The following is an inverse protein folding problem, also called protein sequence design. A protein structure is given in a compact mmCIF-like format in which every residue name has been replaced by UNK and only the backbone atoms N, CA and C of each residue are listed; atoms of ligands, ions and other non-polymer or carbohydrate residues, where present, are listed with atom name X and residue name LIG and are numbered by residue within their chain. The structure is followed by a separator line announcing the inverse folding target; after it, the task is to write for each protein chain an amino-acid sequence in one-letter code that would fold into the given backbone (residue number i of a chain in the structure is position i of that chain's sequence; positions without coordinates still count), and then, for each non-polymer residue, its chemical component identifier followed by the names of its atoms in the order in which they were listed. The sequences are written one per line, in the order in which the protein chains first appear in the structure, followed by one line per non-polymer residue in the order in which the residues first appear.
data_IF_848087027288
#
_entry.id   IF_848087027288
#
_cell.length_a   1.000
_cell.length_b   1.000
_cell.length_c   1.000
_cell.angle_alpha   90.00
_cell.angle_beta   90.00
_cell.angle_gamma   90.00
#
_symmetry.space_group_name_H-M   'P 1'
#
loop_
_entity.id
_entity.type
_entity.pdbx_description
1 polymer ?
#
# COMPACT_ATOMS: atom_id res chain seq x y z
N UNK A 1 -16.40 -7.38 1.66
CA UNK A 1 -17.58 -8.17 2.88
C UNK A 1 -17.13 -7.32 4.29
N UNK A 2 -17.81 -5.80 4.33
CA UNK A 2 -17.10 -5.18 5.70
C UNK A 2 -17.40 -5.79 7.15
N UNK A 3 -15.95 -6.34 7.75
CA UNK A 3 -16.23 -6.77 8.47
C UNK A 3 -16.25 -5.83 9.36
N UNK A 4 -17.62 -6.29 10.04
CA UNK A 4 -17.65 -4.95 11.42
C UNK A 4 -16.67 -5.78 12.48
N UNK A 5 -15.85 -5.58 13.21
CA UNK A 5 -15.22 -6.06 13.85
C UNK A 5 -15.61 -6.07 14.73
N UNK A 6 -15.82 -7.30 15.25
CA UNK A 6 -16.76 -7.76 16.32
C UNK A 6 -15.94 -6.48 17.58
N UNK A 7 -16.30 -6.23 18.56
CA UNK A 7 -15.76 -5.03 19.58
C UNK A 7 -15.03 -5.74 20.13
N UNK A 8 -14.91 -7.06 20.52
CA UNK A 8 -13.99 -8.04 21.10
C UNK A 8 -12.62 -7.71 20.98
N UNK A 9 -11.97 -7.33 19.66
CA UNK A 9 -10.32 -7.07 19.29
C UNK A 9 -10.41 -5.77 19.87
N UNK A 10 -11.20 -4.96 20.00
CA UNK A 10 -10.47 -3.68 20.72
C UNK A 10 -11.01 -3.46 22.69
N UNK A 11 -11.85 -4.56 22.69
CA UNK A 11 -12.64 -4.43 23.80
C UNK A 11 -11.64 -5.26 25.18
N UNK A 12 -10.54 -5.72 24.22
CA UNK A 12 -9.42 -6.59 25.13
C UNK A 12 -8.41 -5.46 25.85
N UNK A 13 -8.10 -4.33 25.40
CA UNK A 13 -7.54 -2.90 25.76
C UNK A 13 -8.44 -1.91 26.66
N UNK A 14 -9.21 -2.45 27.21
CA UNK A 14 -10.25 -1.95 28.04
C UNK A 14 -9.95 -1.97 29.32
N UNK A 15 -8.02 -1.19 29.83
CA UNK A 15 -8.00 -0.92 30.96
C UNK A 15 -6.03 -0.66 30.38
N UNK A 16 -6.00 -0.20 29.29
CA UNK A 16 -4.36 0.09 28.72
C UNK A 16 -4.99 1.20 28.13
N UNK A 17 -4.16 2.27 28.57
CA UNK A 17 -4.71 3.49 28.52
C UNK A 17 -3.83 3.99 26.50
N UNK A 18 -4.97 4.21 25.43
CA UNK A 18 -4.48 3.68 24.19
C UNK A 18 -3.18 5.09 24.10
N UNK A 19 -2.55 5.25 23.69
CA UNK A 19 -1.51 6.22 23.26
C UNK A 19 -1.61 6.73 21.11
N UNK A 20 -1.13 7.65 21.06
CA UNK A 20 -0.76 8.01 19.86
C UNK A 20 0.43 9.18 19.50
N UNK A 21 0.50 8.91 17.86
CA UNK A 21 1.67 9.18 17.23
C UNK A 21 1.10 10.68 16.25
N UNK A 22 2.15 11.22 15.74
CA UNK A 22 1.69 11.95 14.40
C UNK A 22 2.98 11.72 13.28
N UNK A 23 2.52 12.04 12.34
CA UNK A 23 3.58 11.09 11.07
C UNK A 23 2.93 12.63 10.30
N UNK A 24 3.88 13.29 10.10
CA UNK A 24 3.43 14.82 9.20
C UNK A 24 4.06 15.23 8.35
N UNK A 25 3.91 15.63 6.88
CA UNK A 25 4.48 15.91 5.95
C UNK A 25 5.12 17.57 6.55
N UNK A 26 6.27 17.67 5.90
CA UNK A 26 6.70 18.92 5.97
C UNK A 26 6.66 20.18 5.39
N UNK A 27 5.40 20.84 5.69
CA UNK A 27 4.99 22.25 5.51
C UNK A 27 4.15 22.71 6.27
N UNK A 28 4.33 23.75 6.08
CA UNK A 28 3.41 25.22 7.45
C UNK A 28 2.25 24.61 7.47
N UNK A 29 1.17 23.91 6.43
CA UNK A 29 -0.62 23.83 7.19
C UNK A 29 -0.43 22.56 8.12
N UNK A 30 0.55 21.58 7.88
CA UNK A 30 0.46 19.99 8.37
C UNK A 30 1.06 20.35 9.72
N UNK A 31 1.81 21.22 9.91
CA UNK A 31 2.26 21.34 11.11
C UNK A 31 1.41 22.50 11.68
N UNK A 32 0.52 23.34 11.27
CA UNK A 32 -0.37 24.09 11.84
C UNK A 32 -1.61 22.72 12.77
N UNK A 33 -1.68 22.06 11.64
CA UNK A 33 -2.91 20.77 11.74
C UNK A 33 -2.26 20.35 12.98
N UNK A 34 -1.30 19.33 13.25
CA UNK A 34 -0.24 18.99 14.06
C UNK A 34 -0.48 19.25 14.98
N UNK A 35 -0.33 20.70 15.73
CA UNK A 35 -0.27 21.29 16.49
C UNK A 35 -1.86 21.44 17.55
N UNK A 36 -2.24 21.80 16.55
CA UNK A 36 -3.86 21.50 16.94
C UNK A 36 -3.95 20.57 17.69
N UNK A 37 -4.02 19.44 16.45
CA UNK A 37 -4.12 17.87 17.62
C UNK A 37 -3.86 17.59 18.58
N UNK A 38 -2.33 17.80 18.68
CA UNK A 38 -1.57 17.77 20.20
C UNK A 38 -2.10 18.41 21.58
N UNK A 39 -2.73 18.99 20.77
CA UNK A 39 -3.45 20.31 22.16
C UNK A 39 -4.70 20.02 22.90
N UNK A 40 -5.55 18.97 21.69
CA UNK A 40 -6.61 18.71 21.88
C UNK A 40 -7.12 17.27 22.42
N UNK A 41 -5.68 16.44 21.73
CA UNK A 41 -6.06 14.96 21.85
C UNK A 41 -5.76 14.40 23.23
N UNK A 42 -6.82 14.33 24.35
CA UNK A 42 -6.43 13.15 25.53
C UNK A 42 -5.51 12.24 25.47
N UNK A 43 -5.22 11.46 24.97
CA UNK A 43 -4.35 10.17 24.57
C UNK A 43 -3.22 10.35 24.75
N UNK A 44 -2.00 9.69 25.47
CA UNK A 44 -0.84 9.91 25.86
C UNK A 44 -0.07 9.65 24.86
N UNK A 45 0.75 10.79 24.30
CA UNK A 45 1.67 10.90 22.96
C UNK A 45 2.87 9.89 22.99
N UNK A 46 2.99 8.85 22.40
CA UNK A 46 3.92 8.07 22.34
C UNK A 46 4.67 7.73 20.50
N UNK A 47 5.65 8.06 20.21
CA UNK A 47 6.02 7.68 18.91
C UNK A 47 7.58 6.46 18.89
N UNK A 48 7.31 5.64 19.53
CA UNK A 48 8.09 4.27 20.16
C UNK A 48 7.17 3.21 19.62
N UNK A 49 5.93 3.07 20.04
CA UNK A 49 4.81 2.17 19.84
C UNK A 49 3.71 2.39 19.97
N UNK A 50 2.78 3.58 19.17
CA UNK A 50 1.60 3.89 19.15
C UNK A 50 0.66 3.27 18.83
N UNK A 51 -0.30 2.99 19.88
CA UNK A 51 -2.17 2.26 19.14
C UNK A 51 -2.69 2.83 17.61
N UNK A 52 -2.78 4.37 17.89
CA UNK A 52 -2.98 5.57 16.42
C UNK A 52 -2.17 6.16 16.13
N UNK A 53 -2.04 6.26 14.85
CA UNK A 53 -1.20 7.06 14.00
C UNK A 53 -2.28 8.06 13.32
N UNK A 54 -2.13 9.42 13.39
CA UNK A 54 -2.47 10.61 12.90
C UNK A 54 -1.22 10.45 11.32
N UNK A 55 -1.88 10.68 10.38
CA UNK A 55 -0.77 10.89 9.31
C UNK A 55 -1.44 12.03 8.71
N UNK A 56 -0.46 12.96 8.63
CA UNK A 56 -1.30 14.28 7.91
C UNK A 56 -0.15 14.96 6.48
N UNK A 57 -1.19 14.90 5.67
CA UNK A 57 -0.21 14.86 4.34
C UNK A 57 -1.16 14.39 3.13
N UNK A 58 -0.50 13.64 2.29
CA UNK A 58 -0.83 12.92 1.06
C UNK A 58 -1.29 11.55 1.11
N UNK A 59 -1.12 10.89 0.14
CA UNK A 59 -1.27 9.09 0.35
C UNK A 59 0.04 8.67 0.61
N UNK A 60 1.11 9.43 0.06
CA UNK A 60 2.63 9.35 0.41
C UNK A 60 3.34 9.38 1.95
N UNK A 61 2.61 9.94 3.11
CA UNK A 61 2.62 10.44 4.02
C UNK A 61 1.54 9.25 5.01
N UNK A 62 0.74 9.01 4.44
CA UNK A 62 -0.08 7.75 5.18
C UNK A 62 0.36 6.26 4.48
N UNK A 63 1.10 6.26 3.57
CA UNK A 63 1.69 5.00 2.82
C UNK A 63 2.97 5.01 4.03
N UNK A 64 3.72 6.13 4.40
CA UNK A 64 4.81 5.96 4.90
C UNK A 64 4.47 5.84 6.66
N UNK A 65 3.17 6.44 7.29
CA UNK A 65 3.13 5.81 8.38
C UNK A 65 3.21 4.18 8.74
N UNK A 66 1.95 3.84 7.71
CA UNK A 66 1.63 2.33 7.33
C UNK A 66 3.16 1.11 7.91
N UNK A 67 4.40 2.00 7.56
CA UNK A 67 5.20 1.21 7.33
C UNK A 67 6.17 1.63 8.76
N UNK A 68 6.04 2.62 8.99
CA UNK A 68 7.07 3.16 10.01
C UNK A 68 6.10 1.94 11.43
N UNK A 69 4.35 2.21 11.29
CA UNK A 69 3.57 1.46 12.57
C UNK A 69 2.86 0.77 12.04
N UNK A 70 3.13 -0.58 11.35
CA UNK A 70 2.38 -1.61 10.95
C UNK A 70 1.12 -2.19 11.76
N UNK A 71 1.40 -1.95 13.11
CA UNK A 71 0.03 -2.38 14.41
C UNK A 71 -0.63 -1.30 14.80
N UNK A 72 -0.30 0.15 14.25
CA UNK A 72 -0.89 0.99 14.21
C UNK A 72 -2.67 1.12 13.80
N UNK A 73 -3.54 2.02 14.12
CA UNK A 73 -4.34 2.39 13.46
C UNK A 73 -4.19 3.77 12.99
N UNK A 74 -4.61 3.55 11.48
CA UNK A 74 -3.86 4.65 11.22
C UNK A 74 -5.25 5.73 10.40
N UNK A 75 -5.17 7.12 10.60
CA UNK A 75 -6.09 8.12 10.57
C UNK A 75 -5.59 9.06 9.81
N UNK A 76 -5.76 9.13 8.23
CA UNK A 76 -4.93 10.04 7.11
C UNK A 76 -5.82 11.19 7.25
N UNK A 77 -5.18 12.23 7.06
CA UNK A 77 -5.95 13.79 6.82
C UNK A 77 -5.01 13.99 5.69
N UNK A 78 -5.43 14.66 5.26
CA UNK A 78 -5.68 15.35 3.61
C UNK A 78 -5.13 17.11 4.06
N UNK A 79 -4.07 17.51 3.38
CA UNK A 79 -3.69 19.08 3.17
C UNK A 79 -3.87 19.53 2.41
N UNK A 80 -4.20 18.93 0.94
CA UNK A 80 -3.83 19.09 0.01
C UNK A 80 -4.75 18.34 -1.46
N UNK A 81 -4.50 17.96 -2.47
CA UNK A 81 -5.47 17.39 -2.95
C UNK A 81 -5.57 15.78 -2.76
N UNK A 82 -7.05 15.86 -2.46
CA UNK A 82 -7.63 14.34 -2.01
C UNK A 82 -7.23 13.09 -2.45
N UNK A 83 -6.45 12.13 -1.70
CA UNK A 83 -6.24 11.02 -2.17
C UNK A 83 -6.98 9.71 -2.14
N UNK A 84 -6.73 8.54 -2.22
CA UNK A 84 -7.61 7.28 -2.12
C UNK A 84 -7.10 6.91 0.07
N UNK A 85 -6.43 7.37 0.58
CA UNK A 85 -6.15 6.65 1.67
C UNK A 85 -6.80 7.95 3.28
N UNK A 86 -6.84 9.18 2.61
CA UNK A 86 -7.07 10.56 3.28
C UNK A 86 -8.67 10.12 3.76
N UNK A 87 -8.64 10.26 4.68
CA UNK A 87 -10.43 9.71 5.32
C UNK A 87 -10.81 11.11 6.03
N UNK A 88 -10.26 11.44 6.07
CA UNK A 88 -10.50 13.34 6.69
C UNK A 88 -9.59 14.68 6.25
N UNK A 89 -10.23 15.36 5.69
CA UNK A 89 -9.92 16.99 5.65
C UNK A 89 -9.25 17.24 6.44
N UNK A 90 -8.45 18.35 6.54
CA UNK A 90 -8.11 19.72 7.20
C UNK A 90 -9.63 20.47 7.56
N UNK A 91 -10.61 20.61 7.24
CA UNK A 91 -11.76 21.17 7.66
C UNK A 91 -12.64 20.38 8.68
N UNK A 92 -12.30 18.92 8.85
CA UNK A 92 -12.82 17.84 9.99
C UNK A 92 -11.70 17.29 10.93
N UNK A 93 -10.87 18.52 11.26
CA UNK A 93 -9.63 17.95 12.16
C UNK A 93 -10.61 18.28 13.71
N UNK A 94 -11.33 18.52 13.66
CA UNK A 94 -12.35 18.64 15.50
C UNK A 94 -13.22 17.24 15.18
N UNK A 95 -14.01 17.16 14.08
CA UNK A 95 -14.55 15.31 13.84
C UNK A 95 -13.57 14.49 14.32
N UNK A 96 -12.45 14.40 13.73
CA UNK A 96 -10.89 13.43 13.92
C UNK A 96 -10.51 13.29 14.98
N UNK A 97 -10.73 14.39 16.19
CA UNK A 97 -9.79 14.87 17.71
C UNK A 97 -10.89 14.00 18.79
N UNK A 98 -12.41 14.56 18.13
CA UNK A 98 -13.90 14.05 19.02
C UNK A 98 -13.86 12.38 18.49
N UNK A 99 -13.50 11.68 17.44
CA UNK A 99 -13.09 10.13 17.14
C UNK A 99 -12.31 9.59 18.12
N UNK A 100 -11.12 10.14 17.93
CA UNK A 100 -10.08 9.74 18.68
C UNK A 100 -10.54 9.59 20.53
N UNK A 101 -10.86 10.37 20.57
CA UNK A 101 -11.46 11.17 22.32
C UNK A 101 -12.56 9.88 22.30
N UNK A 102 -13.15 9.92 21.90
CA UNK A 102 -14.44 8.99 21.91
C UNK A 102 -14.44 7.89 21.74
N UNK A 103 -13.56 7.49 21.14
CA UNK A 103 -13.25 6.04 20.29
C UNK A 103 -14.33 5.27 19.63
N UNK A 104 -14.61 6.77 18.86
CA UNK A 104 -15.88 6.69 18.10
C UNK A 104 -15.53 6.70 16.19
N UNK A 105 -14.98 5.63 15.20
CA UNK A 105 -14.56 5.39 14.78
C UNK A 105 -14.71 3.60 13.85
N UNK A 106 -14.62 3.23 12.23
CA UNK A 106 -14.42 2.21 12.05
C UNK A 106 -12.92 2.05 11.22
N UNK A 107 -13.26 0.84 11.44
CA UNK A 107 -11.49 0.28 10.79
C UNK A 107 -11.81 -0.41 9.75
N UNK A 108 -11.32 -0.31 8.53
CA UNK A 108 -11.07 -1.17 7.18
C UNK A 108 -9.77 -1.74 7.72
N UNK A 109 -9.82 -3.36 7.26
CA UNK A 109 -7.98 -3.82 6.76
C UNK A 109 -8.16 -3.81 5.75
N UNK A 110 -6.86 -3.19 5.39
CA UNK A 110 -6.08 -3.68 3.98
C UNK A 110 -5.40 -4.84 3.57
N UNK A 111 -5.04 -5.49 2.77
CA UNK A 111 -4.23 -6.23 3.06
C UNK A 111 -2.82 -5.64 2.25
N UNK A 112 -1.98 -6.09 2.84
CA UNK A 112 -0.65 -5.85 2.30
C UNK A 112 0.04 -7.26 1.61
N UNK A 113 0.89 -6.95 0.28
CA UNK A 113 1.71 -7.89 -0.39
C UNK A 113 3.03 -7.73 0.00
N UNK A 114 3.23 -9.33 0.33
CA UNK A 114 5.05 -9.34 1.12
C UNK A 114 5.54 -9.75 -0.45
N UNK A 115 6.30 -9.38 -0.37
CA UNK A 115 8.01 -9.45 -1.07
C UNK A 115 8.83 -10.23 -0.77
N UNK A 116 9.51 -11.33 -0.50
CA UNK A 116 10.96 -12.00 -0.51
C UNK A 116 11.39 -11.99 -1.36
N UNK A 117 12.83 -11.46 -1.22
CA UNK A 117 13.62 -11.28 -2.37
C UNK A 117 14.84 -12.44 -1.55
N UNK A 118 15.18 -13.46 -2.28
CA UNK A 118 16.41 -14.16 -1.92
C UNK A 118 17.74 -13.83 -3.21
N UNK A 119 18.51 -13.54 -2.41
CA UNK A 119 19.65 -13.76 -3.05
C UNK A 119 20.49 -15.53 -3.30
N UNK A 120 21.57 -15.03 -3.58
CA UNK A 120 22.12 -16.50 -4.24
C UNK A 120 22.99 -17.18 -2.94
N UNK A 121 23.24 -16.43 -1.84
CA UNK A 121 24.09 -16.12 -0.52
C UNK A 121 23.04 -16.89 0.33
N UNK A 122 21.47 -17.13 -0.14
CA UNK A 122 20.25 -17.38 0.64
C UNK A 122 19.92 -16.57 1.74
N UNK A 123 20.19 -15.29 1.43
CA UNK A 123 19.67 -14.25 2.49
C UNK A 123 18.45 -14.06 1.81
N UNK A 124 17.54 -13.49 2.43
CA UNK A 124 16.15 -12.74 2.09
C UNK A 124 16.53 -11.81 3.08
N UNK A 125 15.77 -10.86 2.38
CA UNK A 125 14.90 -9.59 2.39
C UNK A 125 13.40 -9.52 2.51
N UNK A 126 12.63 -9.34 3.33
CA UNK A 126 11.51 -9.45 3.84
C UNK A 126 10.67 -7.72 3.31
N UNK A 127 9.92 -7.93 2.64
CA UNK A 127 9.22 -6.22 2.63
C UNK A 127 7.30 -6.06 2.37
N UNK A 128 7.05 -5.49 2.86
CA UNK A 128 5.24 -5.54 2.53
C UNK A 128 4.78 -4.01 2.06
N UNK A 129 3.89 -4.36 0.82
CA UNK A 129 3.12 -3.31 0.07
C UNK A 129 2.10 -2.89 0.34
N UNK A 130 1.54 -1.87 0.63
CA UNK A 130 0.12 -1.59 0.33
C UNK A 130 -0.50 -1.35 -0.73
N UNK A 131 0.05 -0.55 -2.03
CA UNK A 131 0.18 -0.17 -3.11
C UNK A 131 0.61 -1.34 -3.84
N UNK A 132 1.75 -1.41 -4.42
CA UNK A 132 2.69 -2.21 -5.39
C UNK A 132 3.84 -2.53 -5.15
N UNK A 133 4.48 -3.52 -5.96
CA UNK A 133 5.71 -4.19 -5.61
C UNK A 133 6.04 -3.97 -7.37
N UNK A 134 7.14 -3.60 -7.32
CA UNK A 134 7.50 -3.41 -8.72
C UNK A 134 8.97 -3.70 -8.91
N UNK A 135 9.21 -4.53 -10.12
CA UNK A 135 11.12 -5.01 -10.23
C UNK A 135 11.25 -4.32 -11.63
N UNK A 136 11.79 -3.94 -12.03
CA UNK A 136 12.20 -3.03 -13.16
C UNK A 136 14.10 -3.09 -13.51
N UNK A 137 14.37 -3.09 -14.20
CA UNK A 137 15.92 -2.70 -14.44
C UNK A 137 15.63 -1.63 -15.82
N UNK A 138 16.52 -0.54 -15.26
CA UNK A 138 17.01 0.96 -16.44
C UNK A 138 18.51 0.26 -16.60
N UNK A 139 18.59 0.80 -18.05
CA UNK A 139 18.47 1.13 -19.06
C UNK A 139 18.29 -0.27 -20.23
N UNK A 140 18.32 -1.18 -19.46
CA UNK A 140 18.64 -2.51 -20.10
C UNK A 140 16.91 -3.03 -20.17
N UNK A 141 17.25 -4.40 -21.01
CA UNK A 141 15.92 -5.39 -21.13
C UNK A 141 15.65 -6.24 -19.94
N UNK A 142 15.07 -5.97 -18.89
CA UNK A 142 14.80 -7.26 -18.15
C UNK A 142 14.16 -8.16 -18.57
N UNK A 143 14.54 -9.39 -18.34
CA UNK A 143 14.28 -10.47 -18.51
C UNK A 143 13.87 -11.62 -17.28
N UNK A 144 12.84 -11.86 -17.50
CA UNK A 144 12.16 -12.59 -16.15
C UNK A 144 11.59 -13.89 -16.60
N UNK A 145 11.97 -15.42 -15.75
CA UNK A 145 11.22 -16.26 -16.08
C UNK A 145 9.83 -16.12 -14.62
N UNK A 146 8.86 -15.73 -15.43
CA UNK A 146 7.32 -15.84 -14.40
C UNK A 146 6.94 -17.23 -13.76
N UNK A 147 6.44 -17.23 -13.12
CA UNK A 147 5.90 -18.48 -12.51
C UNK A 147 4.92 -18.15 -11.51
N UNK A 148 3.36 -19.13 -11.64
CA UNK A 148 2.46 -18.54 -10.62
C UNK A 148 2.07 -19.82 -10.23
N UNK A 149 2.48 -20.22 -8.62
CA UNK A 149 2.50 -21.84 -7.98
C UNK A 149 2.99 -22.55 -8.42
N UNK A 150 4.35 -21.86 -8.84
CA UNK A 150 5.19 -23.45 -9.57
C UNK A 150 4.86 -23.24 -11.22
N UNK A 151 3.97 -23.06 -11.56
CA UNK A 151 3.61 -23.00 -12.80
C UNK A 151 4.24 -22.35 -13.73
N UNK A 152 4.65 -22.74 -14.93
CA UNK A 152 5.62 -21.56 -15.68
C UNK A 152 4.83 -20.86 -16.78
N UNK A 153 4.62 -19.66 -16.39
CA UNK A 153 3.35 -19.04 -17.11
C UNK A 153 4.36 -18.26 -18.68
N UNK A 154 5.98 -17.68 -18.43
CA UNK A 154 5.86 -16.90 -19.22
C UNK A 154 7.64 -16.49 -18.96
N UNK A 155 8.56 -16.03 -19.91
CA UNK A 155 9.85 -15.07 -20.10
C UNK A 155 9.53 -14.38 -20.57
N UNK A 156 8.98 -13.17 -19.52
CA UNK A 156 8.81 -11.83 -19.76
C UNK A 156 10.19 -11.07 -20.28
N UNK A 157 9.90 -10.34 -21.18
CA UNK A 157 10.99 -9.32 -21.87
C UNK A 157 10.23 -7.57 -21.96
N UNK A 158 10.87 -7.02 -21.42
CA UNK A 158 10.69 -5.36 -21.35
C UNK A 158 11.03 -4.38 -19.94
N UNK A 159 10.51 -3.48 -19.77
CA UNK A 159 11.47 -2.74 -18.69
C UNK A 159 11.06 -3.04 -17.13
N UNK A 160 10.34 -4.26 -16.83
CA UNK A 160 9.69 -4.61 -15.97
C UNK A 160 8.54 -4.61 -15.79
N UNK A 161 8.36 -5.52 -14.44
CA UNK A 161 6.57 -5.73 -13.70
C UNK A 161 6.34 -5.03 -12.41
N UNK A 162 4.56 -4.70 -12.38
CA UNK A 162 4.16 -4.23 -11.28
C UNK A 162 3.19 -5.30 -11.15
N UNK A 163 3.44 -5.72 -9.50
CA UNK A 163 2.38 -6.61 -8.71
C UNK A 163 1.93 -5.87 -7.76
N UNK A 164 0.60 -5.64 -8.09
CA UNK A 164 -0.77 -4.25 -7.07
C UNK A 164 -1.82 -5.23 -6.45
N UNK A 165 -1.87 -4.42 -5.13
CA UNK A 165 -3.16 -4.84 -4.23
C UNK A 165 -4.01 -4.14 -4.64
N UNK A 166 -5.51 -4.32 -4.58
CA UNK A 166 -6.48 -3.95 -4.81
C UNK A 166 -7.03 -2.71 -4.48
N UNK A 167 -6.26 -1.86 -3.40
CA UNK A 167 -6.33 -0.25 -3.28
C UNK A 167 -4.76 0.22 -3.53
N UNK A 168 -3.90 -0.08 -4.40
CA UNK A 168 -3.01 0.13 -4.69
C UNK A 168 -2.98 -0.18 -6.41
N UNK A 169 -4.53 -0.50 -7.20
CA UNK A 169 -4.70 -0.27 -8.55
C UNK A 169 -5.03 0.74 -8.98
N UNK A 170 -5.46 2.04 -8.09
CA UNK A 170 -5.51 3.58 -8.26
C UNK A 170 -4.31 4.11 -8.46
N UNK A 171 -3.12 3.51 -8.10
CA UNK A 171 -2.16 4.20 -7.93
C UNK A 171 -1.20 3.89 -9.15
N UNK A 172 0.10 3.61 -9.14
CA UNK A 172 1.34 3.63 -10.48
C UNK A 172 0.43 2.50 -11.21
N UNK A 173 0.06 1.47 -10.45
CA UNK A 173 -0.73 -0.02 -11.44
C UNK A 173 -1.50 0.78 -12.70
N UNK A 174 -2.31 1.87 -12.29
CA UNK A 174 -3.20 2.41 -12.72
C UNK A 174 -2.65 2.85 -13.76
N UNK A 175 -1.75 3.82 -13.94
CA UNK A 175 -0.67 4.56 -15.18
C UNK A 175 0.07 3.13 -15.83
N UNK A 176 0.40 2.30 -15.60
CA UNK A 176 0.82 1.26 -16.75
C UNK A 176 -0.32 0.42 -17.49
N UNK A 177 -1.59 1.07 -17.22
CA UNK A 177 -2.74 0.29 -18.26
C UNK A 177 -3.16 -0.35 -17.49
N UNK A 178 -3.29 -1.14 -15.81
CA UNK A 178 -3.70 -1.95 -15.16
C UNK A 178 -4.96 -1.27 -14.33
N UNK A 179 -6.09 -2.39 -14.34
CA UNK A 179 -7.80 -2.22 -14.38
C UNK A 179 -7.44 -1.28 -12.53
N UNK A 180 -8.62 -0.58 -12.67
CA UNK A 180 -9.59 -0.08 -11.33
C UNK A 180 -9.63 -1.37 -10.46
N UNK A 181 -9.59 -1.68 -9.63
CA UNK A 181 -9.81 -2.55 -8.91
C UNK A 181 -10.66 -2.42 -7.49
N UNK A 182 -12.09 -2.42 -7.14
CA UNK A 182 -12.84 -2.65 -6.07
C UNK A 182 -11.92 -2.89 -4.68
N UNK A 183 -11.77 -2.30 -4.05
CA UNK A 183 -10.82 -2.69 -2.82
C UNK A 183 -11.26 -3.58 -1.48
N UNK A 184 -12.32 -4.01 -2.16
CA UNK A 184 -13.04 -4.94 -0.84
C UNK A 184 -12.66 -6.65 -2.01
N UNK A 185 -12.65 -6.56 -3.59
CA UNK A 185 -11.91 -7.92 -3.48
C UNK A 185 -10.63 -8.73 -3.44
N UNK A 186 -10.52 -9.49 -3.13
CA UNK A 186 -9.72 -10.71 -2.46
C UNK A 186 -8.70 -11.23 -3.89
N UNK A 187 -7.64 -10.01 -4.58
CA UNK A 187 -7.07 -10.22 -5.60
C UNK A 187 -5.79 -9.75 -5.66
N UNK A 188 -4.99 -10.45 -6.75
CA UNK A 188 -3.41 -9.17 -7.06
C UNK A 188 -3.87 -9.04 -8.13
N UNK A 189 -2.84 -8.09 -8.95
CA UNK A 189 -2.64 -7.78 -10.30
C UNK A 189 -1.23 -7.45 -11.03
N UNK A 190 -1.61 -8.44 -11.95
CA UNK A 190 0.66 -8.44 -12.55
C UNK A 190 0.31 -7.80 -14.04
N UNK A 191 0.92 -6.38 -13.90
CA UNK A 191 0.86 -5.87 -14.86
C UNK A 191 2.36 -5.54 -15.57
N UNK A 192 2.94 -5.91 -16.81
CA UNK A 192 3.90 -5.61 -17.32
C UNK A 192 4.01 -4.08 -17.42
N UNK A 193 5.37 -3.66 -18.01
CA UNK A 193 5.73 -2.62 -18.29
C UNK A 193 6.63 -2.70 -19.32
N UNK A 194 6.34 -2.06 -20.87
CA UNK A 194 6.96 -2.40 -22.03
C UNK A 194 7.01 -3.50 -22.77
N UNK A 195 6.37 -4.39 -22.33
CA UNK A 195 6.66 -6.05 -22.96
C UNK A 195 6.86 -5.74 -23.95
N UNK A 196 7.87 -6.68 -24.39
CA UNK A 196 8.60 -6.74 -25.82
C UNK A 196 7.57 -7.67 -26.33
N UNK A 197 7.43 -7.30 -27.92
CA UNK A 197 6.29 -8.75 -28.60
C UNK A 197 6.82 -8.81 -29.74
N UNK A 198 7.51 -9.61 -30.52
CA UNK A 198 8.00 -9.62 -31.82
C UNK A 198 7.70 -11.50 -32.39
N UNK A 199 7.86 -11.63 -33.32
CA UNK A 199 8.48 -12.77 -33.97
C UNK A 199 8.52 -14.02 -33.11
N UNK A 200 9.88 -13.48 -32.48
CA UNK A 200 10.77 -14.48 -31.82
C UNK A 200 10.11 -14.56 -29.97
N UNK A 201 9.29 -13.44 -29.27
CA UNK A 201 8.93 -13.40 -28.07
C UNK A 201 7.63 -12.80 -27.93
N UNK A 202 6.87 -13.92 -26.88
CA UNK A 202 5.64 -13.30 -26.81
C UNK A 202 5.49 -12.93 -25.12
N UNK A 203 4.82 -12.28 -24.96
CA UNK A 203 4.47 -11.33 -23.48
C UNK A 203 2.97 -11.50 -23.21
N UNK A 204 2.16 -11.79 -21.79
CA UNK A 204 0.58 -11.79 -21.63
C UNK A 204 0.22 -10.37 -22.73
N UNK A 205 0.88 -9.22 -22.40
CA UNK A 205 0.69 -7.92 -22.93
C UNK A 205 -0.71 -7.37 -22.49
N UNK A 206 -1.09 -7.94 -21.62
CA UNK A 206 -2.84 -7.64 -21.14
C UNK A 206 -2.50 -7.23 -19.25
N UNK A 207 -2.78 -6.94 -18.56
CA UNK A 207 -2.95 -7.14 -16.98
C UNK A 207 -3.81 -8.43 -16.86
N UNK A 208 -2.69 -9.03 -15.66
CA UNK A 208 -3.55 -10.47 -15.09
C UNK A 208 -4.10 -10.20 -14.28
N UNK A 209 -5.20 -10.95 -13.25
CA UNK A 209 -6.26 -10.61 -12.35
C UNK A 209 -5.80 -11.87 -11.38
N UNK A 210 -5.32 -12.44 -10.37
CA UNK A 210 -5.06 -13.61 -9.56
C UNK A 210 -5.64 -13.63 -8.12
N UNK A 211 -6.38 -14.67 -8.07
CA UNK A 211 -6.90 -15.07 -6.67
C UNK A 211 -5.30 -14.92 -5.64
N UNK A 212 -5.73 -13.87 -4.51
CA UNK A 212 -5.45 -13.79 -3.49
C UNK A 212 -4.59 -14.34 -2.67
N UNK A 213 -4.81 -16.19 -2.82
CA UNK A 213 -3.93 -16.69 -2.49
C UNK A 213 -3.20 -17.76 -3.26
N UNK A 214 -2.72 -16.99 -4.34
CA UNK A 214 -1.33 -17.31 -5.63
C UNK A 214 -0.25 -16.77 -4.70
N UNK A 215 0.98 -17.20 -5.71
CA UNK A 215 2.02 -16.73 -5.04
C UNK A 215 2.82 -16.30 -6.49
N UNK A 216 3.39 -15.51 -7.04
CA UNK A 216 4.16 -15.35 -7.88
C UNK A 216 5.43 -15.22 -7.72
N UNK A 217 6.54 -16.25 -8.81
CA UNK A 217 7.52 -16.14 -8.16
C UNK A 217 8.57 -15.41 -9.24
N UNK A 218 9.40 -14.62 -9.39
CA UNK A 218 10.08 -14.13 -10.62
C UNK A 218 11.53 -14.73 -9.98
N UNK A 219 12.46 -15.21 -11.56
CA UNK A 219 13.81 -15.88 -11.73
C UNK A 219 14.61 -14.54 -12.22
N UNK A 220 15.48 -14.33 -12.22
CA UNK A 220 16.15 -13.22 -13.23
C UNK A 220 16.94 -14.59 -14.44
N UNK A 221 16.73 -14.45 -15.36
CA UNK A 221 17.73 -14.59 -16.39
C UNK A 221 19.05 -14.04 -16.92
N UNK A 222 20.05 -14.35 -16.34
CA UNK A 222 21.52 -13.92 -16.41
C UNK A 222 21.46 -12.83 -15.30
N UNK A 223 23.05 -12.39 -15.24
CA UNK A 223 23.46 -11.09 -14.33
C UNK A 223 22.84 -9.89 -14.67
N UNK A 224 21.84 -9.29 -14.05
CA UNK A 224 20.94 -8.09 -14.11
C UNK A 224 20.90 -7.54 -12.49
N UNK A 225 21.11 -6.16 -12.95
CA UNK A 225 20.88 -5.41 -11.57
C UNK A 225 19.22 -4.86 -11.59
N UNK A 226 18.76 -5.06 -10.46
CA UNK A 226 17.40 -4.70 -10.54
C UNK A 226 16.92 -3.59 -9.54
N UNK A 227 15.79 -3.10 -9.38
CA UNK A 227 15.21 -1.87 -8.67
C UNK A 227 13.94 -3.09 -8.02
N UNK A 228 13.52 -2.89 -6.96
CA UNK A 228 12.54 -3.02 -6.04
C UNK A 228 12.16 -2.24 -5.32
N UNK A 229 11.11 -1.79 -5.99
CA UNK A 229 10.07 -1.00 -5.17
C UNK A 229 8.95 -1.65 -4.43
N UNK A 230 8.77 -1.46 -3.23
CA UNK A 230 8.04 -1.21 -2.36
C UNK A 230 7.25 -0.47 -1.57
N UNK A 231 6.00 -0.19 -2.18
CA UNK A 231 5.53 1.73 -2.35
C UNK A 231 6.40 2.73 -2.26
N UNK A 232 7.01 3.16 -1.25
CA UNK A 232 7.98 3.92 -1.39
C UNK A 232 9.12 3.85 -1.24
N UNK A 233 9.49 2.94 -0.53
CA UNK A 233 10.94 1.76 -0.28
C UNK A 233 11.44 1.32 -1.56
N UNK A 234 12.71 1.93 -1.62
CA UNK A 234 13.77 1.30 -2.63
C UNK A 234 14.46 0.62 -2.56
N UNK A 235 14.99 -1.03 -3.24
CA UNK A 235 15.88 -1.80 -3.18
C UNK A 235 16.64 -2.02 -4.35
N UNK A 236 18.05 -1.83 -4.33
CA UNK A 236 18.61 -1.76 -5.58
C UNK A 236 19.32 -3.55 -5.36
N UNK A 237 19.35 -4.13 -6.03
CA UNK A 237 19.40 -5.74 -5.89
C UNK A 237 20.27 -5.92 -7.17
N UNK A 238 21.83 -6.75 -7.33
CA UNK A 238 22.67 -6.59 -8.41
C UNK A 238 22.69 -8.19 -8.48
N UNK A 239 22.46 -9.27 -7.78
CA UNK A 239 22.06 -10.78 -7.72
C UNK A 239 21.00 -10.94 -7.43
N UNK A 240 20.00 -11.85 -7.27
CA UNK A 240 19.02 -12.34 -7.06
C UNK A 240 18.92 -13.81 -7.28
N UNK A 241 18.42 -14.61 -6.72
CA UNK A 241 18.11 -15.87 -7.27
C UNK A 241 16.50 -16.02 -7.39
N UNK A 242 15.48 -15.42 -6.47
CA UNK A 242 14.27 -15.35 -6.64
C UNK A 242 13.56 -14.28 -5.94
N UNK A 243 12.51 -13.85 -6.64
CA UNK A 243 11.53 -12.45 -5.96
C UNK A 243 10.44 -13.53 -5.72
N UNK A 244 10.03 -13.91 -4.38
CA UNK A 244 8.18 -14.28 -4.45
C UNK A 244 7.37 -13.24 -4.01
N UNK A 245 6.07 -12.99 -5.09
CA UNK A 245 5.20 -12.01 -4.32
C UNK A 245 4.35 -13.17 -3.80
N UNK A 246 2.91 -12.49 -2.84
CA UNK A 246 2.09 -13.59 -2.24
C UNK A 246 1.54 -12.25 -1.37
N UNK A 247 0.07 -12.66 -0.97
CA UNK A 247 -0.31 -12.25 0.56
C UNK A 247 0.62 -12.84 1.44
N UNK A 248 0.64 -12.39 2.44
CA UNK A 248 0.80 -13.23 4.23
C UNK A 248 -0.52 -12.43 4.76
N UNK A 249 -0.61 -12.68 6.65
CA UNK A 249 -1.70 -11.89 6.99
C UNK A 249 -1.42 -10.59 7.69
N UNK A 250 -0.60 -10.16 7.03
CA UNK A 250 -0.15 -8.61 7.28
C UNK A 250 -1.09 -7.86 6.54
N UNK A 251 -1.91 -6.72 7.67
CA UNK A 251 -2.71 -5.61 7.17
C UNK A 251 -2.81 -4.33 7.92
N UNK A 252 -3.27 -2.98 6.81
CA UNK A 252 -3.10 -1.88 7.50
C UNK A 252 -4.57 -1.77 7.99
N UNK A 253 -4.16 -1.25 8.81
CA UNK A 253 -5.73 -0.58 10.11
C UNK A 253 -5.77 0.52 9.47
N UNK A 254 -6.82 1.23 8.47
CA UNK A 254 -7.42 2.33 8.38
C UNK A 254 -8.36 2.72 8.97
N UNK A 255 -8.61 3.97 9.91
CA UNK A 255 -9.48 4.36 10.32
C UNK A 255 -10.66 5.14 9.52
N UNK A 256 -11.69 5.63 9.99
CA UNK A 256 -12.99 6.55 9.05
C UNK A 256 -13.85 6.37 10.03
N UNK A 257 -14.27 7.97 9.93
CA UNK A 257 -15.78 8.31 10.93
C UNK A 257 -16.82 7.73 10.42
N UNK A 258 -17.17 7.93 8.67
CA UNK A 258 -18.32 7.11 7.85
C UNK A 258 -17.17 6.82 7.07
N UNK A 259 -17.51 5.22 6.78
CA UNK A 259 -17.02 4.31 5.13
C UNK A 259 -17.64 5.15 4.10
N UNK A 260 -16.43 5.56 3.20
CA UNK A 260 -17.20 6.20 2.05
C UNK A 260 -17.17 5.10 0.72
N UNK A 261 -18.13 5.20 0.11
CA UNK A 261 -18.53 3.86 -0.96
C UNK A 261 -17.05 4.24 -2.06
N UNK A 262 -16.62 3.11 -2.70
CA UNK A 262 -15.86 2.94 -3.51
C UNK A 262 -15.83 4.31 -4.57
N UNK A 263 -17.05 3.92 -4.77
CA UNK A 263 -17.40 4.73 -6.59
C UNK A 263 -17.38 6.05 -6.20
N UNK A 264 -17.85 6.78 -4.81
CA UNK A 264 -18.11 7.98 -4.36
C UNK A 264 -16.49 8.12 -4.76
N UNK A 265 -15.40 7.91 -4.33
CA UNK A 265 -13.98 7.83 -4.30
C UNK A 265 -13.54 8.31 -5.43
N UNK A 266 -13.59 7.17 -6.37
CA UNK A 266 -13.23 6.95 -7.93
C UNK A 266 -14.05 8.25 -8.38
N UNK A 267 -15.49 8.69 -8.48
CA UNK A 267 -15.67 9.77 -9.00
C UNK A 267 -14.46 11.07 -8.73
N UNK A 268 -14.98 11.28 -7.13
CA UNK A 268 -13.92 12.37 -6.44
C UNK A 268 -12.72 12.31 -6.59
N UNK A 269 -12.31 11.57 -6.93
CA UNK A 269 -10.59 11.32 -7.49
C UNK A 269 -10.19 11.71 -8.63
N UNK A 270 -10.94 10.98 -9.99
CA UNK A 270 -10.74 10.97 -11.20
C UNK A 270 -11.32 11.67 -12.41
N UNK A 271 -12.86 11.68 -11.57
CA UNK A 271 -13.56 12.29 -12.70
C UNK A 271 -14.38 13.36 -12.09
N UNK A 272 -14.43 14.44 -11.28
CA UNK A 272 -14.97 15.60 -10.83
C UNK A 272 -13.47 16.48 -10.88
N UNK A 273 -13.52 17.59 -12.14
CA UNK A 273 -12.45 18.75 -12.03
C UNK A 273 -13.10 19.52 -10.77
N UNK A 274 -11.67 19.23 -9.86
CA UNK A 274 -11.91 20.46 -8.86
C UNK A 274 -11.68 22.05 -9.92
N UNK A 275 -12.90 22.58 -10.57
CA UNK A 275 -12.58 23.95 -10.84
C UNK A 275 -13.02 25.18 -9.85
#
# INVERSE_FOLDING_TARGET
MVIRIEWLDIILKKGEFMSYCIVVRDDIDSHLIEKNIKEKVSLEYNNENPDIVVAIGGDGTIIKATHLYPSAIIFGVHTGHLGFYANYSKDEIDLLINDINSNSFEVEKLKKLTCEIEDFDGKVIHADALNEITVVTPPRTLILDVSIDNEFLERFRGTGLCISTPSGSTAYNKSLGGGVVDSTLDIMQLTEMAGINSNSYRTLSSPLILASNRRIELKSIGDVEVYITVDHLNYLINHFKSIVIYYDKKVVKMAYHNHENFLKRIKRTFLINND
#
